data_IF_527065093236
#
_entry.id   IF_527065093236
#
_cell.length_a   1.000
_cell.length_b   1.000
_cell.length_c   1.000
_cell.angle_alpha   90.00
_cell.angle_beta   90.00
_cell.angle_gamma   90.00
#
_symmetry.space_group_name_H-M   'P 1'
#
loop_
_entity.id
_entity.type
_entity.pdbx_description
1 polymer ?
#
# COMPACT_ATOMS: atom_id res chain seq x y z
N UNK A 1 11.56 7.77 -2.39
CA UNK A 1 10.67 8.48 -2.40
C UNK A 1 10.93 9.97 -2.24
N UNK A 2 11.87 10.69 -2.32
CA UNK A 2 11.65 12.44 -3.05
C UNK A 2 11.08 12.24 -4.21
N UNK A 3 11.79 11.68 -5.24
CA UNK A 3 11.48 11.88 -6.82
C UNK A 3 10.15 11.35 -7.04
N UNK A 4 9.65 10.51 -6.21
CA UNK A 4 8.13 9.75 -6.27
C UNK A 4 6.99 10.99 -6.01
N UNK A 5 7.50 11.54 -4.75
CA UNK A 5 6.61 12.32 -4.21
C UNK A 5 6.59 13.63 -5.16
N UNK A 6 7.86 14.45 -6.05
CA UNK A 6 7.77 15.10 -7.02
C UNK A 6 7.02 14.72 -8.40
N UNK A 7 7.24 13.35 -8.75
CA UNK A 7 6.37 12.88 -9.38
C UNK A 7 4.85 12.67 -9.61
N UNK A 8 4.31 12.53 -8.28
CA UNK A 8 2.66 12.53 -7.46
C UNK A 8 2.29 13.94 -7.67
N UNK A 9 3.54 15.05 -7.54
CA UNK A 9 2.82 16.58 -7.10
C UNK A 9 2.72 17.03 -8.60
N UNK A 10 3.24 16.45 -9.31
CA UNK A 10 3.39 16.92 -10.89
C UNK A 10 2.42 16.68 -11.65
N UNK A 11 2.29 15.15 -11.36
CA UNK A 11 0.98 14.61 -11.91
C UNK A 11 -0.52 15.21 -11.22
N UNK A 12 -0.67 15.48 -9.70
CA UNK A 12 -1.74 16.43 -9.39
C UNK A 12 -1.77 17.73 -9.82
N UNK A 13 -0.89 18.19 -10.26
CA UNK A 13 -0.80 19.45 -10.84
C UNK A 13 -1.58 19.38 -12.24
N UNK A 14 -0.86 18.36 -12.98
CA UNK A 14 -1.52 17.85 -14.15
C UNK A 14 -3.52 17.88 -14.47
N UNK A 15 -3.35 17.10 -13.38
CA UNK A 15 -4.89 16.60 -12.92
C UNK A 15 -6.03 17.58 -12.63
N UNK A 16 -5.55 18.42 -12.29
CA UNK A 16 -6.11 19.75 -11.33
C UNK A 16 -6.36 20.49 -12.58
N UNK A 17 -5.29 20.77 -13.37
CA UNK A 17 -5.58 21.79 -14.55
C UNK A 17 -6.17 21.42 -15.65
N UNK A 18 -5.99 20.16 -15.75
CA UNK A 18 -6.92 19.68 -16.97
C UNK A 18 -8.75 19.24 -16.04
N UNK A 19 -8.96 18.70 -15.16
CA UNK A 19 -9.84 18.98 -14.23
C UNK A 19 -10.41 17.24 -14.57
N UNK A 20 -8.91 16.62 -14.91
CA UNK A 20 -9.67 15.33 -15.16
C UNK A 20 -9.12 14.42 -14.02
N UNK A 21 -9.33 13.42 -13.76
CA UNK A 21 -9.05 12.18 -12.69
C UNK A 21 -8.92 12.71 -11.15
N UNK A 22 -9.37 13.68 -10.88
CA UNK A 22 -9.39 14.32 -9.60
C UNK A 22 -9.73 13.48 -8.18
N UNK A 23 -11.02 12.53 -8.49
CA UNK A 23 -11.42 11.47 -7.71
C UNK A 23 -9.71 10.22 -7.67
N UNK A 24 -8.82 10.25 -8.66
CA UNK A 24 -7.57 8.76 -8.55
C UNK A 24 -7.19 9.91 -7.48
N UNK A 25 -6.91 11.22 -7.80
CA UNK A 25 -5.58 11.77 -6.81
C UNK A 25 -6.05 11.46 -5.63
N UNK A 26 -7.17 11.64 -5.44
CA UNK A 26 -7.88 11.86 -3.41
C UNK A 26 -7.56 10.56 -3.18
N UNK A 27 -7.73 9.23 -4.01
CA UNK A 27 -7.77 7.86 -4.05
C UNK A 27 -6.23 7.86 -3.52
N UNK A 28 -5.30 8.23 -4.69
CA UNK A 28 -3.96 8.46 -3.91
C UNK A 28 -3.61 8.75 -2.83
N UNK A 29 -4.32 10.07 -2.83
CA UNK A 29 -3.88 10.65 -1.04
C UNK A 29 -4.44 9.91 0.07
N UNK A 30 -5.42 9.38 0.20
CA UNK A 30 -5.64 7.96 0.83
C UNK A 30 -5.33 7.31 0.81
N UNK A 31 -4.52 6.53 0.23
CA UNK A 31 -3.54 5.54 0.22
C UNK A 31 -2.04 6.06 1.26
N UNK A 32 -1.44 7.00 1.46
CA UNK A 32 -0.43 7.48 1.96
C UNK A 32 -0.93 8.18 3.50
N UNK A 33 -1.60 7.96 3.91
CA UNK A 33 -2.56 7.46 5.17
C UNK A 33 -1.72 6.20 6.16
N UNK A 34 -1.66 5.10 5.03
CA UNK A 34 -0.73 4.52 5.17
C UNK A 34 0.69 3.78 5.89
N UNK A 35 1.50 5.19 5.37
CA UNK A 35 2.93 5.61 5.86
C UNK A 35 2.71 5.69 7.04
N UNK A 36 2.10 6.93 7.80
CA UNK A 36 2.97 6.79 9.07
C UNK A 36 2.73 5.60 10.17
N UNK A 37 1.78 5.01 9.58
CA UNK A 37 1.15 3.56 10.69
C UNK A 37 2.52 2.43 10.36
N UNK A 38 3.42 2.31 8.98
CA UNK A 38 4.99 1.89 8.62
C UNK A 38 5.98 2.37 10.05
N UNK A 39 5.59 3.91 9.77
CA UNK A 39 6.82 4.35 10.42
C UNK A 39 6.57 4.71 11.94
N UNK A 40 5.45 3.94 12.34
CA UNK A 40 5.30 3.81 14.00
C UNK A 40 6.13 1.89 14.33
N UNK A 41 6.26 1.28 13.23
CA UNK A 41 7.03 -0.10 13.53
C UNK A 41 8.63 0.14 13.90
N UNK A 42 8.69 1.32 12.52
CA UNK A 42 10.15 1.79 13.18
C UNK A 42 10.55 2.70 14.76
N UNK A 43 9.43 3.40 14.95
CA UNK A 43 9.59 3.50 16.30
C UNK A 43 9.76 2.90 17.13
N UNK A 44 8.76 1.60 17.35
CA UNK A 44 8.88 0.56 18.51
C UNK A 44 9.86 -0.20 18.71
N UNK A 45 10.89 -0.14 17.29
CA UNK A 45 12.45 -0.45 17.38
C UNK A 45 13.36 0.02 17.55
N UNK A 46 12.82 1.59 17.67
CA UNK A 46 14.22 2.54 18.18
C UNK A 46 14.22 2.36 19.71
N UNK A 47 12.52 2.21 20.31
CA UNK A 47 12.13 2.45 21.90
C UNK A 47 12.43 1.15 22.23
N UNK A 48 13.66 -0.11 21.83
CA UNK A 48 14.14 -1.31 22.49
C UNK A 48 12.73 -1.81 22.74
N UNK A 49 11.64 -2.04 22.57
CA UNK A 49 10.69 -2.85 22.90
C UNK A 49 10.28 -4.04 21.47
N UNK A 50 11.32 -4.40 21.05
CA UNK A 50 10.93 -4.96 19.16
C UNK A 50 10.71 -6.41 19.68
N UNK A 51 10.63 -7.05 21.49
CA UNK A 51 10.09 -8.48 21.69
C UNK A 51 8.71 -8.17 22.04
N UNK A 52 8.09 -6.85 22.47
CA UNK A 52 6.55 -6.82 23.22
C UNK A 52 6.00 -7.29 22.69
N UNK A 53 5.12 -7.56 23.28
CA UNK A 53 3.11 -8.17 22.21
C UNK A 53 2.95 -7.03 21.83
N UNK A 54 3.41 -5.57 21.75
CA UNK A 54 2.59 -4.40 20.72
C UNK A 54 3.20 -4.44 19.56
N UNK A 55 4.80 -4.88 19.56
CA UNK A 55 5.43 -4.44 18.28
C UNK A 55 4.58 -5.86 17.16
N UNK A 56 4.38 -6.91 17.91
CA UNK A 56 3.57 -8.07 16.86
C UNK A 56 2.21 -7.54 16.50
N UNK A 57 1.05 -6.96 17.54
CA UNK A 57 0.45 -6.38 16.81
C UNK A 57 0.27 -5.14 15.85
N UNK A 58 1.40 -4.45 16.36
CA UNK A 58 1.34 -3.31 15.33
C UNK A 58 2.03 -3.52 13.78
N UNK A 59 2.56 -4.99 13.74
CA UNK A 59 2.90 -5.48 12.69
C UNK A 59 1.83 -6.14 11.46
N UNK A 60 1.23 -6.59 13.02
CA UNK A 60 -0.37 -7.17 11.68
C UNK A 60 -1.31 -6.12 11.44
N UNK A 61 -1.41 -4.96 12.28
CA UNK A 61 -2.13 -4.04 12.16
C UNK A 61 -1.81 -3.74 10.75
N UNK A 62 -0.86 -2.68 10.19
CA UNK A 62 0.46 -3.11 9.43
C UNK A 62 -0.11 -3.53 7.95
N UNK A 63 -0.19 -4.82 8.31
CA UNK A 63 -0.37 -5.91 7.49
C UNK A 63 -1.96 -5.87 6.59
N UNK A 64 -2.85 -5.68 7.77
CA UNK A 64 -4.23 -4.87 7.31
C UNK A 64 -4.66 -4.07 7.27
N UNK A 65 -3.86 -3.01 7.04
CA UNK A 65 -4.28 -1.69 6.78
C UNK A 65 -3.66 -1.96 5.35
N UNK A 66 -2.31 -2.35 5.03
CA UNK A 66 -1.80 -2.13 3.68
C UNK A 66 -2.91 -2.88 2.65
N UNK A 67 -3.61 -3.97 3.26
CA UNK A 67 -4.52 -4.67 2.87
C UNK A 67 -5.90 -4.09 1.99
N UNK A 68 -6.47 -3.15 3.08
CA UNK A 68 -8.08 -2.72 2.87
C UNK A 68 -7.48 -1.50 1.92
N UNK A 69 -6.32 -0.57 2.46
CA UNK A 69 -5.91 0.93 1.78
C UNK A 69 -4.97 0.68 0.52
N UNK A 70 -4.37 -0.41 0.45
CA UNK A 70 -3.60 -0.34 -0.80
C UNK A 70 -3.85 -1.33 -2.30
N UNK A 71 -4.61 -2.71 -1.57
CA UNK A 71 -4.84 -3.81 -2.57
C UNK A 71 -6.47 -3.77 -2.70
N UNK A 72 -7.61 -3.74 -1.42
CA UNK A 72 -8.92 -3.13 -2.09
C UNK A 72 -9.33 -1.89 -2.65
N UNK A 73 -8.33 -0.78 -1.89
CA UNK A 73 -9.05 0.64 -2.35
C UNK A 73 -9.11 1.02 -4.07
N UNK A 74 -7.56 0.73 -4.19
CA UNK A 74 -7.00 0.48 -5.65
C UNK A 74 -7.84 -0.60 -6.35
N UNK A 75 -7.92 -1.89 -5.89
CA UNK A 75 -9.04 -2.56 -6.98
C UNK A 75 -10.17 -2.13 -7.38
N UNK A 76 -11.23 -1.42 -6.26
CA UNK A 76 -12.46 -0.54 -6.67
C UNK A 76 -11.70 0.69 -7.95
N UNK A 77 -10.63 1.32 -7.61
CA UNK A 77 -10.21 2.43 -8.30
C UNK A 77 -10.16 1.87 -9.67
N UNK A 78 -9.66 0.43 -9.99
CA UNK A 78 -8.95 0.08 -11.62
C UNK A 78 -10.60 -0.17 -11.77
N UNK A 79 -11.69 -1.15 -10.94
CA UNK A 79 -12.66 -1.15 -11.46
C UNK A 79 -13.70 0.02 -12.10
N UNK A 80 -13.33 0.74 -10.97
CA UNK A 80 -14.22 2.03 -11.18
C UNK A 80 -13.86 2.67 -12.69
N UNK A 81 -12.28 2.76 -13.18
CA UNK A 81 -11.92 3.15 -14.33
C UNK A 81 -12.36 2.62 -15.51
N UNK A 82 -12.29 1.06 -15.36
CA UNK A 82 -12.71 0.27 -16.79
C UNK A 82 -13.92 0.48 -16.93
N UNK A 83 -14.98 0.72 -16.27
CA UNK A 83 -16.27 1.23 -16.36
C UNK A 83 -16.18 2.09 -17.06
N UNK A 84 -15.56 3.54 -16.71
CA UNK A 84 -16.09 4.39 -17.37
C UNK A 84 -14.72 4.51 -18.27
N UNK A 85 -14.45 3.93 -18.91
CA UNK A 85 -13.12 3.52 -19.67
C UNK A 85 -13.81 4.33 -21.26
N UNK A 86 -15.41 4.24 -22.02
CA UNK A 86 -15.74 4.72 -22.92
C UNK A 86 -15.83 6.37 -22.92
N UNK A 87 -15.90 6.80 -21.88
CA UNK A 87 -15.53 8.38 -21.40
C UNK A 87 -14.40 8.96 -21.94
N UNK A 88 -13.50 7.86 -21.31
CA UNK A 88 -12.13 8.60 -21.43
C UNK A 88 -11.70 8.20 -22.74
N UNK A 89 -12.26 7.54 -23.63
CA UNK A 89 -12.18 6.83 -25.24
C UNK A 89 -11.75 7.87 -26.23
N UNK A 90 -12.60 9.63 -25.44
CA UNK A 90 -13.20 10.56 -26.33
C UNK A 90 -12.45 11.20 -25.66
N UNK A 91 -11.20 11.32 -24.95
CA UNK A 91 -10.42 12.19 -24.41
C UNK A 91 -8.75 12.32 -25.80
N UNK A 92 -8.67 12.90 -25.99
CA UNK A 92 -7.09 12.79 -26.44
C UNK A 92 -6.05 11.98 -25.75
N UNK A 93 -5.16 11.33 -26.71
CA UNK A 93 -4.25 10.48 -26.27
C UNK A 93 -3.12 10.94 -25.58
N UNK A 94 -2.33 12.48 -25.90
CA UNK A 94 -1.75 13.30 -24.79
C UNK A 94 -2.31 13.70 -23.29
N UNK A 95 -3.70 13.62 -22.89
CA UNK A 95 -3.90 13.54 -21.73
C UNK A 95 -4.44 12.48 -20.99
N UNK A 96 -4.44 11.21 -21.73
CA UNK A 96 -4.57 9.82 -21.38
C UNK A 96 -3.62 9.65 -19.83
N UNK A 97 -2.27 10.01 -19.74
CA UNK A 97 -1.55 9.63 -18.73
C UNK A 97 -2.48 9.34 -17.14
N UNK A 98 -3.13 9.76 -16.88
CA UNK A 98 -3.88 9.48 -15.35
C UNK A 98 -4.84 8.24 -15.19
N UNK A 99 -4.93 7.50 -16.12
CA UNK A 99 -4.96 6.24 -16.17
C UNK A 99 -4.40 5.21 -16.45
N UNK A 100 -3.07 5.62 -16.30
CA UNK A 100 -2.22 4.48 -16.94
C UNK A 100 -1.72 4.53 -15.34
N UNK A 101 -1.11 5.73 -14.81
CA UNK A 101 -0.52 5.54 -13.47
C UNK A 101 -1.21 4.79 -12.07
N UNK A 102 -2.03 4.93 -11.82
CA UNK A 102 -2.84 3.84 -10.82
C UNK A 102 -2.95 2.72 -11.25
N UNK A 103 -2.82 2.35 -11.88
CA UNK A 103 -2.58 0.74 -12.34
C UNK A 103 -1.58 0.02 -12.40
N UNK A 104 -0.54 0.77 -12.80
CA UNK A 104 1.00 0.27 -12.37
C UNK A 104 1.38 0.63 -11.24
N UNK A 105 0.40 1.49 -10.29
CA UNK A 105 0.99 2.04 -8.60
C UNK A 105 -0.07 0.66 -8.03
N UNK A 106 -1.34 0.04 -8.30
CA UNK A 106 -1.56 -0.90 -7.93
C UNK A 106 -1.01 -2.72 -8.51
N UNK A 107 -0.18 -2.60 -9.26
CA UNK A 107 1.12 -3.79 -9.86
C UNK A 107 1.52 -3.87 -8.31
N UNK A 108 2.83 -2.69 -8.60
CA UNK A 108 3.35 -2.55 -7.61
C UNK A 108 3.08 -2.77 -5.95
N UNK A 109 1.86 -2.17 -5.76
CA UNK A 109 1.53 -2.63 -4.60
C UNK A 109 1.33 -3.87 -3.89
N UNK A 110 0.70 -4.77 -5.35
CA UNK A 110 0.24 -6.25 -5.08
C UNK A 110 1.58 -6.75 -4.97
N UNK A 111 2.78 -6.28 -5.75
CA UNK A 111 4.39 -6.95 -5.52
C UNK A 111 4.62 -6.86 -3.91
N UNK A 112 4.32 -5.68 -3.42
CA UNK A 112 4.47 -5.14 -1.81
C UNK A 112 4.13 -6.07 -0.99
N UNK A 113 2.69 -6.34 -1.20
CA UNK A 113 1.43 -7.36 -0.45
C UNK A 113 2.59 -8.60 -0.33
N UNK A 114 2.55 -9.49 -1.33
CA UNK A 114 3.22 -10.30 -1.44
C UNK A 114 4.50 -10.36 -0.57
N UNK A 115 5.50 -9.25 -0.79
CA UNK A 115 6.35 -9.62 0.36
C UNK A 115 6.23 -9.25 1.91
N UNK A 116 5.58 -8.55 1.73
CA UNK A 116 4.93 -8.00 3.10
C UNK A 116 3.79 -9.47 3.87
N UNK A 117 3.20 -10.49 3.22
CA UNK A 117 2.46 -11.80 3.69
C UNK A 117 3.55 -12.67 3.80
N UNK A 118 4.84 -12.74 2.97
CA UNK A 118 5.87 -14.08 2.94
C UNK A 118 6.42 -13.59 4.10
N UNK A 119 6.76 -12.22 4.76
CA UNK A 119 7.63 -11.80 5.65
C UNK A 119 6.50 -12.09 7.03
N UNK A 120 5.46 -12.12 7.33
CA UNK A 120 4.28 -12.15 8.58
C UNK A 120 4.02 -13.94 8.52
N UNK A 121 4.36 -14.64 7.39
CA UNK A 121 4.06 -15.94 7.57
C UNK A 121 5.25 -16.30 8.06
N UNK A 122 6.49 -16.19 7.79
CA UNK A 122 8.17 -16.76 8.11
C UNK A 122 8.10 -16.13 9.75
N UNK A 123 7.43 -14.96 10.09
CA UNK A 123 7.60 -14.47 11.33
C UNK A 123 6.97 -15.23 11.94
N UNK A 124 5.78 -16.30 11.78
CA UNK A 124 4.92 -16.91 12.24
C UNK A 124 5.79 -18.57 12.16
N UNK A 125 5.97 -18.92 11.15
CA UNK A 125 6.57 -20.82 11.08
C UNK A 125 7.76 -20.33 12.17
N UNK A 126 8.49 -19.20 12.39
CA UNK A 126 10.02 -19.26 12.49
C UNK A 126 9.80 -19.21 14.31
N UNK A 127 8.24 -18.64 15.41
CA UNK A 127 7.73 -19.08 16.51
C UNK A 127 7.76 -20.82 16.49
N UNK A 128 6.71 -21.41 15.59
CA UNK A 128 6.47 -22.66 16.02
C UNK A 128 7.62 -23.60 15.91
N UNK A 129 8.83 -23.48 16.00
CA UNK A 129 9.96 -24.22 15.75
C UNK A 129 10.78 -23.67 17.57
N UNK A 130 10.20 -22.85 17.81
CA UNK A 130 10.60 -22.28 19.67
C UNK A 130 9.99 -23.58 20.68
N UNK A 131 8.49 -23.01 20.56
CA UNK A 131 7.56 -23.68 21.30
C UNK A 131 6.96 -24.91 21.45
N UNK A 132 8.11 -25.86 20.49
CA UNK A 132 8.43 -27.19 20.06
C UNK A 132 9.08 -27.88 20.50
N UNK A 133 10.29 -26.86 20.88
CA UNK A 133 11.48 -27.40 21.72
C UNK A 133 11.44 -27.60 22.79
N UNK A 134 10.74 -26.53 23.49
CA UNK A 134 10.75 -26.96 24.88
C UNK A 134 9.54 -27.16 25.42
N UNK A 135 8.55 -28.04 24.87
CA UNK A 135 7.55 -28.94 25.22
C UNK A 135 8.38 -30.56 25.16
N UNK A 136 9.80 -30.43 23.97
CA UNK A 136 10.19 -31.95 24.15
C UNK A 136 11.42 -32.24 25.42
N UNK A 137 11.38 -30.96 26.30
CA UNK A 137 12.10 -31.39 27.11
C UNK A 137 11.97 -31.41 28.88
N UNK A 138 10.42 -31.81 29.16
CA UNK A 138 10.29 -32.68 29.86
C UNK A 138 10.11 -34.06 30.05
#
# INVERSE_FOLDING_TARGET
MVVHHILCIVAMTYNVNYRIGLIYNIALLFTEVTTPLYHHRWFFLKLGMGDSLAYKINGLLFWILFFVCRVVWCFIQNVHLYAIRKTYEMIPYSIRGPIIVPSLLFLLNLFWFVQITTLVLKGMSSKKKGDTKTIKKE
#
